data_IF_049471181788
#
_entry.id   IF_049471181788
#
_cell.length_a   1.000
_cell.length_b   1.000
_cell.length_c   1.000
_cell.angle_alpha   90.00
_cell.angle_beta   90.00
_cell.angle_gamma   90.00
#
_symmetry.space_group_name_H-M   'P 1'
#
loop_
_entity.id
_entity.type
_entity.pdbx_description
1 polymer ?
#
# COMPACT_ATOMS: atom_id res chain seq x y z
N UNK A 1 -28.37 30.59 8.49
CA UNK A 1 -27.66 29.87 8.60
C UNK A 1 -26.30 29.79 7.36
N UNK A 2 -25.31 29.87 8.77
CA UNK A 2 -23.82 31.08 8.19
C UNK A 2 -23.08 29.50 7.83
N UNK A 3 -22.27 29.47 7.30
CA UNK A 3 -21.04 28.06 6.52
C UNK A 3 -19.87 29.01 7.00
N UNK A 4 -19.88 27.70 7.47
CA UNK A 4 -18.61 27.52 8.91
C UNK A 4 -17.37 27.45 7.64
N UNK A 5 -15.83 28.67 7.42
CA UNK A 5 -14.93 28.28 6.88
C UNK A 5 -14.17 27.22 8.02
N UNK A 6 -13.04 26.75 7.19
CA UNK A 6 -11.92 26.43 7.92
C UNK A 6 -10.86 27.22 8.90
N UNK A 7 -11.12 28.27 9.10
CA UNK A 7 -9.82 28.73 9.39
C UNK A 7 -10.19 29.22 11.11
N UNK A 8 -11.13 29.44 12.11
CA UNK A 8 -10.82 29.82 13.05
C UNK A 8 -10.89 29.42 13.99
N UNK A 9 -10.12 28.07 13.68
CA UNK A 9 -9.87 26.85 15.02
C UNK A 9 -7.82 27.16 15.44
N UNK A 10 -7.90 28.50 15.81
CA UNK A 10 -6.52 28.75 16.43
C UNK A 10 -6.97 29.90 17.50
N UNK A 11 -7.58 29.60 18.38
CA UNK A 11 -6.63 30.55 19.92
C UNK A 11 -7.27 30.10 21.24
N UNK A 12 -6.76 29.01 21.95
CA UNK A 12 -7.21 28.40 23.35
C UNK A 12 -6.28 27.42 23.77
N UNK A 13 -6.66 26.62 22.56
CA UNK A 13 -5.68 24.84 23.39
C UNK A 13 -4.11 24.54 22.83
N UNK A 14 -3.48 25.74 22.09
CA UNK A 14 -2.25 25.59 21.27
C UNK A 14 -0.71 25.14 22.85
N UNK A 15 -0.70 25.92 23.74
CA UNK A 15 0.16 25.56 24.72
C UNK A 15 0.12 23.64 25.12
N UNK A 16 -0.76 23.31 25.75
CA UNK A 16 -1.01 22.09 26.06
C UNK A 16 -0.66 20.90 24.72
N UNK A 17 -1.35 21.28 23.71
CA UNK A 17 -1.28 20.71 22.24
C UNK A 17 0.26 20.74 21.94
N UNK A 18 0.57 21.59 21.73
CA UNK A 18 2.57 21.75 21.48
C UNK A 18 3.24 21.21 22.97
N UNK A 19 2.93 21.07 23.81
CA UNK A 19 3.81 20.01 24.71
C UNK A 19 3.25 18.80 24.56
N UNK A 20 2.43 18.37 24.23
CA UNK A 20 2.21 16.80 24.46
C UNK A 20 2.55 16.60 22.70
N UNK A 21 2.52 17.34 21.36
CA UNK A 21 3.63 17.10 20.43
C UNK A 21 5.03 16.74 20.69
N UNK A 22 5.75 17.86 21.37
CA UNK A 22 7.12 17.25 21.22
C UNK A 22 7.35 16.78 22.21
N UNK A 23 6.98 15.72 22.55
CA UNK A 23 7.00 14.72 24.11
C UNK A 23 6.98 13.57 22.91
N UNK A 24 5.62 13.30 22.13
CA UNK A 24 5.35 12.07 21.11
C UNK A 24 6.36 12.14 20.23
N UNK A 25 6.73 13.58 19.47
CA UNK A 25 7.33 13.61 17.96
C UNK A 25 8.50 12.70 17.56
N UNK A 26 9.29 12.76 18.75
CA UNK A 26 10.84 12.13 18.71
C UNK A 26 10.68 10.30 18.55
N UNK A 27 9.95 9.79 18.99
CA UNK A 27 9.30 8.34 18.80
C UNK A 27 8.54 7.98 17.79
N UNK A 28 7.57 8.93 16.81
CA UNK A 28 7.41 8.97 15.40
C UNK A 28 8.27 8.34 13.94
N UNK A 29 8.08 8.35 13.76
CA UNK A 29 8.50 8.76 11.97
C UNK A 29 8.52 9.73 11.99
N UNK A 30 9.51 10.65 11.37
CA UNK A 30 9.65 11.88 10.97
C UNK A 30 8.89 12.46 9.99
N UNK A 31 9.06 11.49 8.79
CA UNK A 31 8.11 11.88 7.81
C UNK A 31 6.55 11.84 7.93
N UNK A 32 6.42 10.67 8.98
CA UNK A 32 4.39 10.59 9.04
C UNK A 32 4.42 11.73 10.16
N UNK A 33 5.18 12.11 11.23
CA UNK A 33 4.95 13.55 12.00
C UNK A 33 4.48 14.23 10.87
N UNK A 34 5.81 14.45 9.98
CA UNK A 34 5.46 16.00 9.95
C UNK A 34 4.13 15.52 8.95
N UNK A 35 3.99 15.29 8.23
CA UNK A 35 2.62 14.57 7.34
C UNK A 35 1.30 14.62 8.04
N UNK A 36 1.27 13.92 8.92
CA UNK A 36 0.08 13.82 9.73
C UNK A 36 0.00 14.64 10.86
N UNK A 37 0.62 15.70 11.46
CA UNK A 37 0.41 16.59 12.74
C UNK A 37 -0.91 16.90 12.67
N UNK A 38 -1.26 17.50 12.06
CA UNK A 38 -3.24 17.66 12.50
C UNK A 38 -3.99 16.57 12.43
N UNK A 39 -3.98 15.84 11.32
CA UNK A 39 -5.06 14.50 12.01
C UNK A 39 -4.57 14.00 13.06
N UNK A 40 -3.09 13.58 12.80
CA UNK A 40 -2.45 12.98 14.50
C UNK A 40 -3.36 13.48 16.18
N UNK A 41 -3.12 14.77 16.11
CA UNK A 41 -3.86 15.61 16.97
C UNK A 41 -5.45 15.48 17.64
N UNK A 42 -6.05 15.75 15.91
CA UNK A 42 -7.55 16.05 16.22
C UNK A 42 -8.18 14.43 15.92
N UNK A 43 -7.31 13.11 15.50
CA UNK A 43 -8.44 11.88 15.69
C UNK A 43 -7.19 11.48 16.62
N UNK A 44 -6.08 11.14 16.96
CA UNK A 44 -5.18 10.34 17.62
C UNK A 44 -4.72 10.96 18.95
N UNK A 45 -4.99 11.94 19.23
CA UNK A 45 -4.60 12.16 20.54
C UNK A 45 -4.49 12.05 21.96
N UNK A 46 -5.11 11.19 21.82
CA UNK A 46 -5.90 10.37 23.10
C UNK A 46 -4.18 9.38 23.54
N UNK A 47 -3.90 8.57 22.50
CA UNK A 47 -2.48 8.01 22.25
C UNK A 47 -0.90 8.77 22.76
N UNK A 48 -1.32 9.87 22.31
CA UNK A 48 -0.10 10.50 21.96
C UNK A 48 0.48 11.57 23.57
N UNK A 49 -0.43 11.19 24.39
CA UNK A 49 -0.74 11.42 25.96
C UNK A 49 -0.09 10.16 26.68
N UNK A 50 0.05 8.61 26.02
CA UNK A 50 0.41 7.21 26.60
C UNK A 50 1.75 7.68 27.43
N UNK A 51 2.39 8.84 27.89
CA UNK A 51 3.70 8.39 28.36
C UNK A 51 4.04 7.87 29.60
N UNK A 52 4.21 6.49 29.49
CA UNK A 52 4.87 5.73 30.40
C UNK A 52 6.08 5.20 29.77
N UNK A 53 7.38 5.25 30.42
CA UNK A 53 8.84 4.97 29.86
C UNK A 53 9.07 3.59 29.44
N UNK A 54 8.16 2.66 29.21
CA UNK A 54 8.19 1.10 29.12
C UNK A 54 7.79 1.05 27.48
N UNK A 55 7.33 2.00 26.73
CA UNK A 55 6.48 1.05 25.32
C UNK A 55 6.80 2.40 24.22
N UNK A 56 8.22 2.46 24.26
CA UNK A 56 8.15 3.22 22.79
C UNK A 56 7.91 2.90 21.49
N UNK A 57 8.40 1.58 20.88
CA UNK A 57 7.68 0.68 20.25
C UNK A 57 5.95 0.27 19.84
N UNK A 58 5.23 0.58 21.24
CA UNK A 58 3.89 0.76 21.39
C UNK A 58 3.40 1.99 21.05
N UNK A 59 3.85 3.14 21.33
CA UNK A 59 3.48 4.60 20.79
C UNK A 59 3.28 4.20 19.23
N UNK A 60 4.51 4.06 18.78
CA UNK A 60 4.38 4.26 17.07
C UNK A 60 3.26 3.23 16.48
N UNK A 61 2.96 2.05 17.21
CA UNK A 61 2.43 1.18 16.68
C UNK A 61 0.73 1.79 16.72
N UNK A 62 0.94 2.46 18.27
CA UNK A 62 -1.04 2.81 18.25
C UNK A 62 -1.24 3.87 17.65
N UNK A 63 -0.61 4.90 17.02
CA UNK A 63 -0.44 6.05 16.50
C UNK A 63 -0.69 5.66 14.86
N UNK A 64 -0.19 4.40 14.59
CA UNK A 64 -0.38 3.87 13.16
C UNK A 64 -1.90 3.21 12.90
N UNK A 65 -1.96 1.84 14.30
CA UNK A 65 -3.62 1.73 14.07
C UNK A 65 -4.75 2.21 14.24
N UNK A 66 -4.37 4.05 15.01
CA UNK A 66 -5.09 5.24 15.09
C UNK A 66 -5.36 5.94 13.88
N UNK A 67 -4.40 5.81 12.86
CA UNK A 67 -4.46 6.42 11.35
C UNK A 67 -5.12 5.58 10.50
N UNK A 68 -4.60 3.93 10.46
CA UNK A 68 -5.18 3.37 9.72
C UNK A 68 -6.68 3.49 9.76
N UNK A 69 -7.67 3.11 11.34
CA UNK A 69 -8.48 3.38 11.62
C UNK A 69 -9.59 4.62 11.13
N UNK A 70 -8.70 5.99 11.04
CA UNK A 70 -9.05 7.14 10.59
C UNK A 70 -9.18 7.37 9.21
N UNK A 71 -8.04 6.66 8.51
CA UNK A 71 -8.43 6.49 7.50
C UNK A 71 -9.43 5.86 6.68
N UNK A 72 -9.45 4.63 7.12
CA UNK A 72 -10.64 3.82 6.36
C UNK A 72 -12.15 4.73 7.31
N UNK A 73 -12.15 5.33 7.93
CA UNK A 73 -13.38 6.46 8.28
C UNK A 73 -13.71 7.42 7.73
N UNK A 74 -12.38 7.97 6.69
CA UNK A 74 -12.28 9.33 5.92
C UNK A 74 -12.30 10.29 6.70
N UNK A 75 -11.72 9.94 7.56
CA UNK A 75 -10.88 11.50 8.67
C UNK A 75 -10.31 12.27 8.78
N UNK A 76 -9.10 11.94 8.03
CA UNK A 76 -7.99 12.22 7.36
C UNK A 76 -8.74 13.23 6.32
N UNK A 77 -7.66 14.50 6.72
CA UNK A 77 -8.13 15.55 5.67
C UNK A 77 -6.66 16.03 4.88
N UNK A 78 -5.45 16.03 5.39
CA UNK A 78 -4.46 16.21 4.75
C UNK A 78 -4.04 15.67 3.56
N UNK A 79 -4.01 15.43 2.35
CA UNK A 79 -3.57 14.80 1.58
C UNK A 79 -2.61 14.10 1.39
N UNK A 80 -1.18 15.04 1.92
CA UNK A 80 -0.17 14.15 2.31
C UNK A 80 -0.21 13.39 3.29
N UNK A 81 -0.81 13.65 4.27
CA UNK A 81 -1.26 12.37 5.48
C UNK A 81 -1.77 11.28 4.79
N UNK A 82 -3.31 11.26 4.19
CA UNK A 82 -3.09 10.07 2.85
C UNK A 82 -2.24 9.32 2.40
N UNK A 83 -0.94 10.03 1.71
CA UNK A 83 -0.36 9.45 0.83
C UNK A 83 0.71 8.95 1.84
N UNK A 84 0.85 9.49 2.92
CA UNK A 84 2.13 8.67 3.95
C UNK A 84 1.72 7.25 4.45
N UNK A 85 0.69 7.25 4.78
CA UNK A 85 -0.47 6.31 5.17
C UNK A 85 -0.34 5.72 4.41
N UNK A 86 -0.62 5.71 3.43
CA UNK A 86 -0.80 4.76 1.87
C UNK A 86 0.36 4.10 1.69
N UNK A 87 1.38 4.87 1.72
CA UNK A 87 2.77 4.18 1.84
C UNK A 87 3.06 3.25 3.02
N UNK A 88 3.23 3.99 3.74
CA UNK A 88 3.03 3.38 4.84
C UNK A 88 2.51 1.94 4.61
N UNK A 89 1.39 1.93 4.56
CA UNK A 89 0.26 0.43 4.89
C UNK A 89 1.02 -0.34 3.56
N UNK A 90 1.66 0.15 2.25
CA UNK A 90 2.40 -0.51 1.51
C UNK A 90 3.17 -0.89 1.18
N UNK A 91 4.16 -0.14 2.23
CA UNK A 91 5.52 -0.92 2.65
C UNK A 91 5.30 -2.12 3.78
N UNK A 92 4.28 -2.18 4.46
CA UNK A 92 3.87 -2.99 5.65
C UNK A 92 3.49 -4.49 5.03
N UNK A 93 3.01 -4.39 3.82
CA UNK A 93 2.19 -5.14 2.80
C UNK A 93 3.00 -6.43 2.56
N UNK A 94 4.10 -6.86 2.94
CA UNK A 94 5.02 -7.70 1.78
C UNK A 94 4.88 -8.82 2.54
N UNK A 95 4.87 -9.42 4.09
CA UNK A 95 5.22 -10.84 4.69
C UNK A 95 4.39 -10.56 6.23
N UNK A 96 3.86 -11.61 6.39
CA UNK A 96 3.37 -12.18 7.95
C UNK A 96 4.18 -12.04 9.02
N UNK A 97 5.40 -11.77 8.70
CA UNK A 97 6.43 -11.68 9.94
C UNK A 97 6.58 -10.30 10.02
N UNK A 98 6.31 -9.68 9.27
CA UNK A 98 6.27 -7.77 9.19
C UNK A 98 5.51 -7.30 10.04
N UNK A 99 4.03 -8.16 10.32
CA UNK A 99 3.02 -7.62 10.92
C UNK A 99 2.98 -8.59 12.39
N UNK A 100 3.73 -8.22 13.34
CA UNK A 100 3.13 -9.74 15.00
C UNK A 100 2.39 -9.72 14.85
N UNK A 101 0.64 -8.89 15.41
CA UNK A 101 -0.13 -8.82 15.35
C UNK A 101 -0.71 -9.92 14.73
N UNK A 102 -0.71 -9.86 13.33
CA UNK A 102 -1.14 -10.88 12.28
C UNK A 102 -0.81 -12.20 12.69
N UNK A 103 0.95 -12.17 12.36
CA UNK A 103 1.47 -13.76 12.76
C UNK A 103 1.27 -14.41 13.70
N UNK A 104 0.77 -13.83 15.31
CA UNK A 104 0.28 -13.96 16.79
C UNK A 104 -1.45 -14.62 16.16
N UNK A 105 -1.63 -14.20 15.62
CA UNK A 105 -2.99 -14.42 15.55
C UNK A 105 -3.70 -15.36 14.21
N UNK A 106 -2.82 -15.85 13.23
CA UNK A 106 -2.83 -16.50 12.22
C UNK A 106 -1.57 -17.29 12.35
N UNK A 107 -1.08 -17.97 13.50
CA UNK A 107 0.32 -18.66 13.60
C UNK A 107 0.02 -20.12 14.08
N UNK A 108 -1.16 -20.53 14.07
CA UNK A 108 -2.14 -22.47 13.68
C UNK A 108 -2.18 -22.29 12.33
N UNK A 109 -2.93 -21.40 11.73
CA UNK A 109 -3.44 -21.84 10.13
C UNK A 109 -2.31 -21.57 9.78
N UNK A 110 -1.07 -21.21 9.79
CA UNK A 110 -0.01 -20.81 9.13
C UNK A 110 0.41 -22.54 9.19
N UNK A 111 1.12 -22.85 9.97
CA UNK A 111 1.89 -24.41 10.44
C UNK A 111 0.51 -24.93 9.76
N UNK A 112 -0.90 -25.45 9.83
CA UNK A 112 -1.68 -26.28 9.60
C UNK A 112 -1.91 -26.10 8.10
N UNK A 113 -1.86 -25.26 7.25
CA UNK A 113 -2.55 -25.06 6.27
C UNK A 113 -1.56 -24.29 5.24
N UNK A 114 -1.04 -23.42 5.67
CA UNK A 114 0.29 -23.12 4.67
C UNK A 114 1.47 -23.31 5.01
N UNK A 115 2.18 -24.79 6.04
CA UNK A 115 3.24 -25.38 6.39
C UNK A 115 4.20 -25.29 5.35
N UNK A 116 3.63 -26.12 4.06
CA UNK A 116 4.84 -25.85 3.29
C UNK A 116 5.35 -24.87 2.60
N UNK A 117 5.06 -23.82 2.86
CA UNK A 117 5.05 -22.55 2.05
C UNK A 117 6.20 -21.58 2.60
N UNK A 118 7.47 -21.54 2.35
CA UNK A 118 8.56 -20.65 2.85
C UNK A 118 8.06 -19.37 3.69
N UNK A 119 8.60 -18.96 4.71
CA UNK A 119 8.46 -17.62 5.06
C UNK A 119 8.88 -16.78 3.60
N UNK A 120 8.84 -15.44 4.10
CA UNK A 120 9.17 -14.43 3.26
C UNK A 120 8.78 -14.26 1.83
N UNK A 121 8.80 -13.04 1.55
CA UNK A 121 7.99 -12.60 -0.56
C UNK A 121 6.83 -12.49 -0.38
N UNK A 122 5.88 -12.62 1.04
CA UNK A 122 4.75 -13.07 1.33
C UNK A 122 3.90 -13.81 0.81
N UNK A 123 4.31 -14.79 0.83
CA UNK A 123 4.08 -16.36 0.09
C UNK A 123 2.71 -16.74 1.41
N UNK A 124 3.16 -16.59 2.18
CA UNK A 124 2.45 -17.03 3.42
C UNK A 124 1.06 -16.44 3.42
N UNK A 125 0.97 -14.96 3.51
CA UNK A 125 0.25 -13.83 3.52
C UNK A 125 -0.84 -14.45 1.94
N UNK A 126 -0.18 -14.76 0.89
CA UNK A 126 -0.76 -14.94 -0.34
C UNK A 126 -2.10 -16.35 -0.12
N UNK A 127 -1.36 -17.36 0.77
CA UNK A 127 -1.80 -18.00 0.96
C UNK A 127 -3.06 -18.26 1.85
N UNK A 128 -2.89 -17.78 3.00
CA UNK A 128 -3.62 -16.99 4.01
C UNK A 128 -4.92 -16.21 3.08
N UNK A 129 -4.95 -15.49 2.18
CA UNK A 129 -5.99 -14.83 1.32
C UNK A 129 -6.45 -15.76 0.70
N UNK A 130 -5.88 -16.47 0.26
CA UNK A 130 -6.28 -17.65 -0.70
C UNK A 130 -7.32 -18.88 0.49
N UNK A 131 -7.18 -18.68 1.38
CA UNK A 131 -8.12 -19.52 2.05
C UNK A 131 -9.02 -18.92 2.62
N UNK A 132 -8.83 -17.38 2.69
CA UNK A 132 -10.36 -16.21 3.00
C UNK A 132 -11.03 -16.35 2.36
N UNK A 133 -10.60 -16.75 0.66
CA UNK A 133 -11.78 -16.31 -0.18
C UNK A 133 -12.71 -18.07 -0.16
N UNK A 134 -12.17 -18.94 0.03
CA UNK A 134 -12.71 -20.03 0.34
C UNK A 134 -14.46 -19.97 0.46
N UNK A 135 -15.64 -21.03 0.62
CA UNK A 135 -16.69 -20.75 1.22
C UNK A 135 -16.55 -21.28 2.45
N UNK A 136 -15.56 -22.19 2.75
CA UNK A 136 -15.18 -22.78 4.15
C UNK A 136 -14.17 -22.08 5.32
N UNK A 137 -14.00 -20.67 4.88
CA UNK A 137 -12.75 -19.83 5.59
C UNK A 137 -13.39 -19.68 6.75
N UNK A 138 -14.37 -19.86 7.37
CA UNK A 138 -14.92 -19.56 8.62
C UNK A 138 -14.50 -21.11 9.42
N UNK A 139 -14.74 -22.26 9.01
CA UNK A 139 -14.07 -23.49 9.49
C UNK A 139 -12.80 -23.62 9.63
N UNK A 140 -11.83 -23.18 8.32
CA UNK A 140 -10.81 -23.06 8.31
C UNK A 140 -9.77 -22.04 8.68
N UNK A 141 -10.55 -21.19 9.55
CA UNK A 141 -9.39 -20.49 9.73
C UNK A 141 -10.17 -19.91 11.45
N UNK A 142 -9.53 -20.11 12.32
CA UNK A 142 -9.49 -19.80 13.70
C UNK A 142 -10.21 -18.04 13.85
N UNK A 143 -11.01 -17.92 14.85
CA UNK A 143 -11.52 -17.32 14.74
C UNK A 143 -11.04 -15.68 14.93
N UNK A 144 -9.57 -15.87 15.94
CA UNK A 144 -8.66 -14.70 15.90
C UNK A 144 -8.12 -14.21 14.71
N UNK A 145 -7.58 -15.69 13.94
CA UNK A 145 -7.29 -15.45 12.33
C UNK A 145 -7.76 -14.33 11.55
N UNK A 146 -9.62 -15.46 11.63
CA UNK A 146 -10.38 -14.96 10.53
C UNK A 146 -10.65 -13.06 10.70
N UNK A 147 -10.68 -12.70 12.01
CA UNK A 147 -11.10 -11.14 12.44
C UNK A 147 -9.93 -9.98 11.64
N UNK A 148 -8.57 -10.93 12.50
CA UNK A 148 -7.53 -10.14 11.84
C UNK A 148 -7.56 -9.96 10.68
N UNK A 149 -7.11 -11.15 10.06
CA UNK A 149 -6.86 -10.88 8.42
C UNK A 149 -7.76 -10.28 7.30
N UNK A 150 -8.97 -10.69 7.97
CA UNK A 150 -10.05 -9.58 7.55
C UNK A 150 -10.22 -8.34 7.54
N UNK A 151 -10.25 -7.99 9.09
CA UNK A 151 -9.64 -6.41 9.17
C UNK A 151 -8.40 -5.89 8.26
N UNK A 152 -7.47 -6.48 7.95
CA UNK A 152 -6.32 -5.95 7.21
C UNK A 152 -6.40 -6.28 5.73
N UNK A 153 -7.27 -7.21 5.04
CA UNK A 153 -7.81 -7.03 3.75
C UNK A 153 -8.37 -5.52 3.20
N UNK A 154 -9.10 -5.51 3.97
CA UNK A 154 -10.51 -4.65 3.85
C UNK A 154 -9.73 -3.14 4.01
N UNK A 155 -8.75 -3.02 4.99
CA UNK A 155 -7.90 -1.46 4.68
C UNK A 155 -7.17 -1.53 3.67
N UNK A 156 -6.31 -2.85 3.46
CA UNK A 156 -5.31 -2.57 1.79
C UNK A 156 -6.53 -2.73 0.37
N UNK A 157 -7.63 -3.02 0.59
CA UNK A 157 -8.55 -2.96 -0.36
C UNK A 157 -8.60 -1.55 -0.49
N UNK A 158 -8.88 -0.89 0.56
CA UNK A 158 -9.81 0.24 0.82
C UNK A 158 -8.24 1.25 0.05
N UNK A 159 -7.19 1.05 0.68
CA UNK A 159 -5.94 1.96 0.32
C UNK A 159 -5.77 1.48 -1.59
N UNK A 160 -5.75 0.84 -1.60
CA UNK A 160 -5.73 0.56 -3.18
C UNK A 160 -6.26 1.01 -3.93
N UNK A 161 -7.57 1.33 -3.75
CA UNK A 161 -8.04 2.43 -4.33
C UNK A 161 -8.13 4.19 -4.42
N UNK A 162 -7.01 4.17 -3.52
CA UNK A 162 -6.71 5.73 -2.88
C UNK A 162 -5.36 5.90 -4.12
N UNK A 163 -4.98 4.86 -3.92
CA UNK A 163 -3.28 4.85 -4.89
C UNK A 163 -3.59 4.72 -6.56
N UNK A 164 -3.91 5.90 -6.91
CA UNK A 164 -3.98 6.59 -8.42
C UNK A 164 -2.93 5.22 -8.84
N UNK A 165 -3.27 5.41 -10.42
CA UNK A 165 -2.71 3.97 -11.15
C UNK A 165 -1.19 4.77 -11.46
N UNK A 166 0.07 4.23 -11.21
CA UNK A 166 1.15 4.77 -10.88
C UNK A 166 1.15 5.45 -12.70
N UNK A 167 1.73 6.98 -12.48
CA UNK A 167 2.17 7.06 -14.26
C UNK A 167 3.49 6.75 -14.62
N UNK A 168 3.55 6.59 -15.79
CA UNK A 168 4.59 5.53 -16.87
C UNK A 168 5.76 5.99 -16.43
N UNK A 169 6.13 6.98 -15.50
CA UNK A 169 6.98 7.93 -15.01
C UNK A 169 7.93 6.41 -13.57
N UNK A 170 6.89 6.08 -12.67
CA UNK A 170 7.46 5.54 -11.36
C UNK A 170 7.67 4.04 -11.79
N UNK A 171 6.66 3.48 -13.14
CA UNK A 171 7.10 2.55 -13.49
C UNK A 171 8.63 2.51 -14.39
N UNK A 172 8.72 3.89 -14.95
CA UNK A 172 10.34 3.13 -15.59
C UNK A 172 10.99 3.61 -14.15
N UNK A 173 10.85 3.76 -13.28
CA UNK A 173 12.16 4.26 -12.02
C UNK A 173 12.21 2.36 -11.31
N UNK A 174 10.74 1.82 -11.18
CA UNK A 174 11.17 1.15 -11.01
C UNK A 174 11.70 -0.41 -11.96
N UNK A 175 10.81 0.14 -13.50
CA UNK A 175 11.83 -0.66 -14.27
C UNK A 175 13.20 -0.76 -14.16
N UNK A 176 13.65 0.45 -14.40
CA UNK A 176 15.18 0.87 -13.72
C UNK A 176 14.95 0.04 -12.46
N UNK A 177 15.18 0.46 -11.31
CA UNK A 177 15.41 -0.14 -9.97
C UNK A 177 16.10 -2.09 -9.87
N UNK A 178 15.17 -2.47 -10.63
CA UNK A 178 15.42 -3.55 -10.77
C UNK A 178 17.04 -3.61 -11.54
N UNK A 179 17.16 -5.71 -10.98
CA UNK A 179 18.58 -5.85 -11.54
C UNK A 179 18.45 -6.39 -12.70
N UNK A 180 17.05 -6.49 -13.77
CA UNK A 180 17.15 -6.98 -14.94
C UNK A 180 16.85 -6.25 -15.90
N UNK A 181 17.44 -4.84 -15.68
CA UNK A 181 16.83 -3.80 -16.75
C UNK A 181 17.26 -4.20 -17.97
N UNK A 182 18.50 -4.58 -18.36
CA UNK A 182 18.99 -4.90 -19.44
C UNK A 182 18.70 -6.12 -20.21
N UNK A 183 18.01 -6.99 -19.50
CA UNK A 183 16.55 -7.55 -19.91
C UNK A 183 15.49 -7.51 -20.94
N UNK A 184 14.95 -6.33 -20.11
CA UNK A 184 13.57 -5.90 -20.31
C UNK A 184 14.18 -5.07 -21.72
N UNK A 185 15.11 -4.15 -21.68
CA UNK A 185 15.52 -3.25 -22.48
C UNK A 185 15.69 -4.46 -23.73
N UNK A 186 16.13 -5.15 -23.94
CA UNK A 186 16.75 -6.29 -24.78
C UNK A 186 16.03 -7.05 -25.31
N UNK A 187 14.59 -7.77 -24.46
CA UNK A 187 13.12 -8.09 -25.33
C UNK A 187 12.45 -6.78 -25.52
N UNK A 188 12.46 -5.72 -25.28
CA UNK A 188 11.73 -4.74 -26.39
C UNK A 188 12.45 -4.06 -27.18
N UNK A 189 14.11 -4.28 -27.13
CA UNK A 189 14.66 -4.06 -29.14
C UNK A 189 14.27 -5.33 -29.91
N UNK A 190 14.37 -6.63 -29.27
CA UNK A 190 13.79 -7.60 -30.20
C UNK A 190 12.79 -7.74 -30.58
N UNK A 191 11.79 -7.41 -30.31
CA UNK A 191 10.39 -6.83 -30.41
C UNK A 191 10.43 -6.33 -31.40
N UNK A 192 10.44 -4.92 -31.35
CA UNK A 192 10.44 -4.10 -32.32
C UNK A 192 11.33 -4.34 -33.64
N UNK A 193 12.27 -5.12 -33.52
CA UNK A 193 13.15 -5.49 -34.63
C UNK A 193 11.97 -6.53 -35.70
N UNK A 194 11.24 -7.43 -34.41
CA UNK A 194 10.61 -8.35 -35.16
C UNK A 194 10.04 -8.13 -35.96
N UNK A 195 8.90 -6.58 -35.54
CA UNK A 195 7.96 -6.28 -35.77
C UNK A 195 7.92 -4.91 -37.04
N UNK A 196 9.57 -5.19 -37.21
CA UNK A 196 9.60 -4.07 -38.54
C UNK A 196 10.22 -4.75 -39.44
N UNK A 197 11.03 -5.95 -39.19
CA UNK A 197 11.36 -6.90 -40.37
C UNK A 197 9.81 -7.40 -40.59
N UNK A 198 9.28 -7.82 -40.17
CA UNK A 198 7.96 -8.33 -40.39
C UNK A 198 6.89 -7.43 -41.53
N UNK A 199 7.15 -5.71 -40.79
CA UNK A 199 6.40 -5.21 -41.87
C UNK A 199 6.71 -4.44 -42.97
N UNK A 200 8.35 -4.82 -43.00
CA UNK A 200 9.23 -4.28 -44.21
C UNK A 200 8.79 -5.94 -44.99
N UNK A 201 8.74 -6.86 -44.46
CA UNK A 201 8.55 -7.94 -45.32
C UNK A 201 7.35 -8.30 -46.08
N UNK A 202 6.27 -8.22 -44.94
CA UNK A 202 4.70 -7.71 -45.72
C UNK A 202 4.76 -6.43 -46.71
N UNK A 203 5.43 -5.67 -46.42
CA UNK A 203 5.35 -4.16 -47.25
C UNK A 203 5.64 -4.31 -48.99
N UNK A 204 6.92 -5.28 -48.53
CA UNK A 204 7.52 -5.60 -50.35
C UNK A 204 6.57 -6.91 -50.70
N UNK A 205 6.11 -7.34 -49.96
CA UNK A 205 5.29 -8.49 -50.87
C UNK A 205 3.87 -8.09 -51.22
N UNK A 206 3.40 -6.75 -50.72
CA UNK A 206 2.11 -6.91 -51.08
C UNK A 206 2.47 -5.68 -52.43
N UNK A 207 3.71 -5.41 -52.78
CA UNK A 207 4.20 -4.52 -53.96
C UNK A 207 3.65 -5.12 -54.92
N UNK A 208 3.38 -6.70 -55.57
CA UNK A 208 3.27 -7.23 -56.61
C UNK A 208 1.77 -7.24 -56.87
N UNK A 209 1.18 -6.04 -57.36
CA UNK A 209 -0.22 -5.83 -57.95
C UNK A 209 0.38 -6.47 -59.38
N UNK A 210 -0.16 -7.49 -60.26
CA UNK A 210 0.20 -7.48 -61.75
C UNK A 210 -0.51 -6.14 -62.61
N UNK A 211 0.90 -5.89 -63.71
CA UNK A 211 0.25 -4.89 -64.25
C UNK A 211 -0.80 -4.99 -65.27
N UNK A 212 -1.87 -6.06 -65.30
CA UNK A 212 -2.63 -6.57 -66.30
C UNK A 212 -3.71 -5.82 -66.22
N UNK A 213 -4.18 -4.41 -64.80
CA UNK A 213 -5.03 -3.74 -64.19
C UNK A 213 -5.33 -2.73 -65.37
N UNK A 214 -4.18 -1.88 -65.93
CA UNK A 214 -4.21 -0.36 -66.86
C UNK A 214 -4.27 -0.47 -68.26
N UNK A 215 -5.27 -1.77 -68.33
CA UNK A 215 -6.11 -1.70 -70.29
C UNK A 215 -7.06 -1.98 -69.77
N UNK A 216 -7.82 -1.24 -69.49
CA UNK A 216 -9.26 -1.40 -69.70
C UNK A 216 -9.59 -0.51 -69.73
#
# INVERSE_FOLDING_TARGET
MATIEPSDLTDSTEPLYLIQWERAAPHLDPVLARACKADLMRNCGHQLNASTDIAVDRMDQSVRECLQTSLKNNMIYEEKCIDEIVQLIEEVKSDLHVDPVLHRACALEVQQICGEIEPGQGRQMTCLLRVLERSDAAHALGPACLTQLTKRRELWNHVAKLQRPDSLEELVYQVNASRSRNYILLALFIFFSFVFVFGLCCGRVTTRVPVDVKIK
#
